data_IF_399442216560
#
_entry.id   IF_399442216560
#
_cell.length_a   1.000
_cell.length_b   1.000
_cell.length_c   1.000
_cell.angle_alpha   90.00
_cell.angle_beta   90.00
_cell.angle_gamma   90.00
#
_symmetry.space_group_name_H-M   'P 1'
#
loop_
_entity.id
_entity.type
_entity.pdbx_description
1 polymer ?
#
# COMPACT_ATOMS: atom_id res chain seq x y z
N UNK A 1 12.56 -0.17 -6.14
CA UNK A 1 11.74 -1.33 -5.39
C UNK A 1 11.44 -2.30 -6.89
N UNK A 2 11.17 -1.70 -7.86
CA UNK A 2 10.59 -2.38 -8.94
C UNK A 2 11.85 -3.19 -9.92
N UNK A 3 11.35 -4.45 -10.10
CA UNK A 3 12.48 -5.25 -10.79
C UNK A 3 11.88 -5.65 -12.14
N UNK A 4 12.69 -5.81 -13.12
CA UNK A 4 12.42 -6.71 -14.73
C UNK A 4 11.08 -7.46 -14.10
N UNK A 5 10.12 -7.90 -14.72
CA UNK A 5 9.02 -9.05 -14.32
C UNK A 5 8.22 -9.21 -13.08
N UNK A 6 8.55 -7.69 -12.82
CA UNK A 6 7.40 -7.19 -11.49
C UNK A 6 5.81 -7.18 -12.36
N UNK A 7 4.95 -7.36 -11.89
CA UNK A 7 3.99 -6.75 -12.17
C UNK A 7 3.08 -5.67 -11.58
N UNK A 8 2.28 -4.94 -11.86
CA UNK A 8 1.40 -3.59 -11.61
C UNK A 8 0.35 -3.92 -11.90
N UNK A 9 -0.50 -4.15 -10.62
CA UNK A 9 -1.84 -3.98 -10.79
C UNK A 9 -2.38 -2.67 -10.66
N UNK A 10 -3.18 -2.10 -11.23
CA UNK A 10 -3.94 -0.30 -11.53
C UNK A 10 -5.73 -0.77 -11.20
N UNK A 11 -5.93 -0.10 -10.57
CA UNK A 11 -7.71 0.12 -10.40
C UNK A 11 -8.23 -1.50 -9.69
N UNK A 12 -7.52 -1.84 -8.86
CA UNK A 12 -8.02 -2.68 -8.12
C UNK A 12 -7.69 -3.93 -8.74
N UNK A 13 -6.69 -4.11 -9.96
CA UNK A 13 -6.39 -5.30 -10.83
C UNK A 13 -7.14 -5.73 -11.85
N UNK A 14 -7.89 -4.40 -12.68
CA UNK A 14 -8.55 -4.12 -13.61
C UNK A 14 -7.29 -4.25 -15.02
N UNK A 15 -6.58 -3.46 -14.48
CA UNK A 15 -5.70 -3.12 -15.68
C UNK A 15 -4.13 -3.93 -14.95
N UNK A 16 -3.52 -4.21 -15.65
CA UNK A 16 -1.95 -5.04 -15.35
C UNK A 16 -1.46 -4.78 -16.35
N UNK A 17 -0.19 -4.65 -15.50
CA UNK A 17 1.22 -3.93 -16.86
C UNK A 17 2.38 -4.84 -16.25
N UNK A 18 3.51 -5.54 -16.75
CA UNK A 18 4.59 -6.21 -16.38
C UNK A 18 5.84 -4.95 -17.09
N UNK A 19 6.77 -5.13 -15.41
CA UNK A 19 8.25 -4.23 -16.09
C UNK A 19 9.16 -4.97 -16.57
N UNK A 20 9.54 -4.50 -18.06
CA UNK A 20 10.22 -5.07 -18.84
C UNK A 20 11.95 -4.23 -18.55
N UNK A 21 11.76 -3.19 -18.56
CA UNK A 21 12.81 -2.45 -17.82
C UNK A 21 12.43 -1.55 -16.68
N UNK A 22 13.69 -1.07 -15.45
CA UNK A 22 13.36 0.06 -14.97
C UNK A 22 14.68 0.63 -14.86
N UNK A 23 14.41 1.64 -13.97
CA UNK A 23 15.38 2.97 -13.82
C UNK A 23 15.29 3.42 -12.38
N UNK A 24 16.10 4.70 -11.87
CA UNK A 24 15.83 5.10 -10.81
C UNK A 24 14.52 6.53 -11.09
N UNK A 25 14.43 6.63 -12.48
CA UNK A 25 13.09 7.69 -12.34
C UNK A 25 11.98 7.42 -13.20
N UNK A 26 11.90 5.76 -13.88
CA UNK A 26 10.81 5.39 -14.72
C UNK A 26 10.69 3.58 -14.99
N UNK A 27 10.07 3.41 -15.86
CA UNK A 27 9.92 2.18 -15.56
C UNK A 27 9.00 1.87 -17.37
N UNK A 28 9.57 0.92 -18.37
CA UNK A 28 9.09 0.12 -19.58
C UNK A 28 8.38 -0.46 -18.78
N UNK A 29 6.83 -0.26 -19.60
CA UNK A 29 6.02 -2.09 -18.78
C UNK A 29 5.35 -2.28 -20.24
N UNK A 30 5.57 -3.82 -20.11
CA UNK A 30 3.95 -4.38 -21.57
C UNK A 30 3.01 -4.21 -20.60
N UNK A 31 1.75 -3.66 -21.79
CA UNK A 31 -0.14 -4.49 -20.88
C UNK A 31 -0.30 -5.37 -21.42
N UNK A 32 -0.66 -6.19 -20.16
CA UNK A 32 -0.96 -7.64 -19.96
C UNK A 32 -2.97 -7.62 -20.45
N UNK A 33 -3.24 -6.95 -19.20
CA UNK A 33 -4.41 -6.61 -19.38
C UNK A 33 -4.86 -5.21 -19.53
N UNK A 34 -5.32 -4.43 -20.88
CA UNK A 34 -5.75 -3.46 -20.54
C UNK A 34 -7.14 -2.77 -20.10
N UNK A 35 -7.22 -1.34 -20.73
CA UNK A 35 -8.53 -1.02 -19.90
C UNK A 35 -7.81 0.68 -20.11
N UNK A 36 -9.35 1.29 -19.47
CA UNK A 36 -9.32 2.71 -19.19
C UNK A 36 -8.08 3.45 -17.86
N UNK A 37 -7.29 4.18 -17.96
CA UNK A 37 -6.56 4.11 -17.10
C UNK A 37 -6.48 5.97 -16.97
N UNK A 38 -7.02 6.35 -15.54
CA UNK A 38 -7.46 7.27 -15.67
C UNK A 38 -6.66 7.79 -14.02
N UNK A 39 -6.94 9.07 -13.75
CA UNK A 39 -5.79 9.86 -12.37
C UNK A 39 -6.91 9.24 -10.94
N UNK A 40 -5.31 9.03 -10.37
CA UNK A 40 -5.85 8.58 -8.39
C UNK A 40 -6.11 7.07 -8.73
N UNK A 41 -5.53 6.82 -9.66
CA UNK A 41 -5.87 4.57 -9.28
C UNK A 41 -4.80 4.03 -8.43
N UNK A 42 -5.24 2.98 -7.68
CA UNK A 42 -4.43 2.34 -6.91
C UNK A 42 -3.69 1.89 -7.57
N UNK A 43 -2.30 1.64 -6.99
CA UNK A 43 -1.55 0.35 -7.57
C UNK A 43 -0.95 -0.61 -6.61
N UNK A 44 -1.11 -1.71 -6.99
CA UNK A 44 -0.70 -3.05 -6.31
C UNK A 44 1.02 -3.62 -6.71
N UNK A 45 1.36 -3.60 -5.79
CA UNK A 45 2.70 -4.61 -6.56
C UNK A 45 2.78 -5.99 -5.98
N UNK A 46 2.43 -6.94 -6.53
CA UNK A 46 2.37 -8.08 -5.60
C UNK A 46 3.82 -8.76 -5.57
N UNK A 47 4.23 -8.89 -4.54
CA UNK A 47 5.19 -10.00 -4.15
C UNK A 47 6.41 -9.15 -3.80
N UNK A 48 6.27 -7.45 -3.48
CA UNK A 48 7.59 -6.49 -3.42
C UNK A 48 6.97 -5.79 -2.40
N UNK A 49 7.39 -5.88 -1.23
CA UNK A 49 7.47 -4.67 -0.11
C UNK A 49 8.37 -3.49 -0.22
N UNK A 50 7.37 -2.45 -0.30
CA UNK A 50 7.67 -1.17 -0.61
C UNK A 50 8.23 -0.70 0.71
N UNK A 51 9.20 0.18 0.51
CA UNK A 51 9.84 1.09 2.11
C UNK A 51 8.82 2.21 2.39
N UNK A 52 7.66 1.84 2.66
CA UNK A 52 6.85 3.08 2.94
C UNK A 52 6.16 1.72 4.40
N UNK A 53 5.97 3.05 5.48
CA UNK A 53 5.07 2.39 7.25
C UNK A 53 3.36 2.09 6.31
N UNK A 54 3.15 1.28 6.84
CA UNK A 54 1.92 1.07 6.65
C UNK A 54 0.94 2.30 7.43
N UNK A 55 1.40 3.16 8.46
CA UNK A 55 0.93 4.30 9.19
C UNK A 55 1.49 5.26 8.99
N UNK A 56 1.44 6.32 8.19
CA UNK A 56 1.71 7.93 7.54
C UNK A 56 1.80 8.88 9.15
N UNK A 57 2.71 9.48 8.94
CA UNK A 57 2.13 10.55 9.96
C UNK A 57 0.32 11.28 9.98
N UNK A 58 0.33 10.74 9.36
CA UNK A 58 -1.56 11.68 9.72
C UNK A 58 -1.97 10.30 9.40
N UNK A 59 -1.61 9.24 9.29
CA UNK A 59 -2.74 7.79 9.96
C UNK A 59 -2.19 7.70 11.11
N UNK A 60 -0.96 8.45 11.94
CA UNK A 60 -0.84 8.39 13.46
C UNK A 60 -1.68 9.29 14.05
N UNK A 61 -2.07 10.48 13.70
CA UNK A 61 -2.84 11.62 13.99
C UNK A 61 -4.49 10.88 14.30
N UNK A 62 -4.68 10.62 12.52
CA UNK A 62 -6.16 9.75 12.74
C UNK A 62 -6.33 9.00 13.77
N UNK A 63 -5.38 7.84 14.23
CA UNK A 63 -5.28 7.12 14.92
C UNK A 63 -5.61 7.29 16.28
N UNK A 64 -5.21 7.98 16.93
CA UNK A 64 -5.19 8.53 17.90
C UNK A 64 -6.62 9.46 18.21
N UNK A 65 -7.31 10.20 17.08
CA UNK A 65 -8.19 10.27 17.07
C UNK A 65 -9.43 9.68 17.12
N UNK A 66 -9.25 8.26 16.28
CA UNK A 66 -10.31 7.39 16.44
C UNK A 66 -10.24 6.78 17.87
N UNK A 67 -9.32 6.74 18.65
CA UNK A 67 -9.07 6.17 19.57
C UNK A 67 -9.51 6.98 21.01
N UNK A 68 -9.37 8.20 20.69
CA UNK A 68 -9.93 9.51 21.25
C UNK A 68 -11.52 9.39 21.58
N UNK A 69 -11.91 8.60 20.10
CA UNK A 69 -13.91 9.16 19.98
C UNK A 69 -14.24 7.53 20.49
N UNK A 70 -13.49 6.82 20.70
CA UNK A 70 -13.96 5.34 20.78
C UNK A 70 -14.24 4.16 20.54
N UNK A 71 -13.19 4.24 19.34
CA UNK A 71 -13.09 3.31 18.47
C UNK A 71 -13.05 1.92 19.21
N UNK A 72 -14.13 0.54 19.03
CA UNK A 72 -13.36 -0.66 19.44
C UNK A 72 -12.60 -1.51 18.74
N UNK A 73 -12.65 -0.85 17.20
CA UNK A 73 -11.82 -1.60 16.35
C UNK A 73 -11.10 -0.77 15.49
N UNK A 74 -9.87 -1.14 15.33
CA UNK A 74 -8.82 -0.51 13.97
C UNK A 74 -8.31 -1.38 13.21
N UNK A 75 -8.48 -0.68 12.17
CA UNK A 75 -8.21 -1.44 10.45
C UNK A 75 -7.18 -0.87 10.16
N UNK A 76 -6.34 -1.66 9.83
CA UNK A 76 -5.24 -1.24 9.36
C UNK A 76 -4.82 -1.99 7.71
N UNK A 77 -4.70 -1.24 6.87
CA UNK A 77 -4.39 -0.93 5.34
C UNK A 77 -3.08 -0.92 5.12
N UNK A 78 -2.65 -1.79 3.99
CA UNK A 78 -1.64 -1.33 3.67
C UNK A 78 -0.30 -2.56 4.51
N UNK A 79 -0.79 -3.32 5.51
CA UNK A 79 -0.05 -4.15 6.12
C UNK A 79 1.33 -5.23 5.46
N UNK A 80 2.19 -4.71 5.10
CA UNK A 80 3.61 -5.86 4.07
C UNK A 80 4.11 -6.49 5.78
N UNK A 81 4.33 -6.29 6.72
CA UNK A 81 5.26 -6.97 7.58
C UNK A 81 4.42 -6.94 8.79
N UNK A 82 4.73 -8.49 9.52
CA UNK A 82 4.11 -8.19 10.74
C UNK A 82 4.68 -7.38 11.43
N UNK A 83 5.67 -6.63 11.64
CA UNK A 83 6.11 -5.42 12.28
C UNK A 83 4.80 -4.33 12.33
N UNK A 84 4.49 -4.01 11.00
CA UNK A 84 3.51 -2.82 10.79
C UNK A 84 2.24 -3.33 12.07
N UNK A 85 1.56 -4.50 12.24
CA UNK A 85 0.44 -4.68 13.17
C UNK A 85 1.30 -4.63 14.84
N UNK A 86 2.45 -5.06 14.70
CA UNK A 86 3.64 -4.69 16.02
C UNK A 86 3.37 -3.37 16.22
N UNK A 87 3.77 -2.63 15.72
CA UNK A 87 3.63 -1.09 15.75
C UNK A 87 2.27 -0.76 16.10
N UNK A 88 1.43 -0.95 15.50
CA UNK A 88 -0.05 -0.34 15.39
C UNK A 88 -0.50 -0.67 17.12
N UNK A 89 -0.43 -1.74 17.23
CA UNK A 89 -0.76 -2.67 18.46
C UNK A 89 -0.19 -1.66 19.36
N UNK A 90 1.38 -1.31 19.52
CA UNK A 90 2.01 -0.45 20.54
C UNK A 90 1.35 0.61 20.90
N UNK A 91 0.73 0.99 19.68
CA UNK A 91 0.09 2.74 19.55
C UNK A 91 -1.34 2.42 20.44
N UNK A 92 -1.97 1.63 19.94
CA UNK A 92 -2.92 1.15 20.47
C UNK A 92 -3.15 1.35 22.41
N UNK A 93 -2.50 0.09 22.38
CA UNK A 93 -1.85 -0.45 23.81
C UNK A 93 -3.60 -1.13 24.29
N UNK A 94 -4.15 -1.05 25.26
CA UNK A 94 -5.40 -1.21 25.66
C UNK A 94 -6.99 -0.22 25.27
N UNK A 95 -6.71 0.19 24.48
CA UNK A 95 -7.66 1.21 23.87
C UNK A 95 -8.68 0.82 23.19
N UNK A 96 -8.39 -0.36 22.25
CA UNK A 96 -9.28 -0.97 21.13
C UNK A 96 -8.63 -2.32 20.83
#
# INVERSE_FOLDING_TARGET
>A
ALVPGAELLLDDGRLRLSVVRCDAGSADTRVLIGGRLSERKGVNVPGVVLPISALTPKDLCDLQTALDLGADWIALSFVQRPEDISEARALIGDRA
#
